data_IF_269638506009
#
_entry.id   IF_269638506009
#
_cell.length_a   1.000
_cell.length_b   1.000
_cell.length_c   1.000
_cell.angle_alpha   90.00
_cell.angle_beta   90.00
_cell.angle_gamma   90.00
#
_symmetry.space_group_name_H-M   'P 1'
#
loop_
_entity.id
_entity.type
_entity.pdbx_description
1 polymer ?
#
# COMPACT_ATOMS: atom_id res chain seq x y z
N UNK A 1 -36.65 -7.86 -15.48
CA UNK A 1 -36.27 -7.16 -15.43
C UNK A 1 -34.52 -7.11 -13.87
N UNK A 2 -33.52 -7.61 -14.44
CA UNK A 2 -32.69 -8.30 -13.52
C UNK A 2 -31.73 -6.71 -12.64
N UNK A 3 -31.78 -7.12 -12.06
CA UNK A 3 -31.32 -6.01 -10.65
C UNK A 3 -29.69 -6.09 -10.74
N UNK A 4 -28.95 -5.43 -11.25
CA UNK A 4 -27.36 -6.05 -11.23
C UNK A 4 -27.24 -5.02 -10.16
N UNK A 5 -26.96 -5.65 -8.75
CA UNK A 5 -25.98 -4.78 -7.52
C UNK A 5 -24.26 -4.93 -7.56
N UNK A 6 -23.86 -4.08 -8.02
CA UNK A 6 -22.32 -4.20 -8.38
C UNK A 6 -21.84 -4.42 -6.56
N UNK A 7 -21.60 -5.56 -6.60
CA UNK A 7 -20.62 -6.27 -5.47
C UNK A 7 -19.34 -4.93 -4.73
N UNK A 8 -19.80 -4.24 -3.93
CA UNK A 8 -18.99 -3.57 -2.95
C UNK A 8 -17.45 -3.67 -3.50
N UNK A 9 -16.36 -3.51 -4.02
CA UNK A 9 -15.23 -4.26 -4.99
C UNK A 9 -14.09 -4.73 -3.36
N UNK A 10 -14.14 -5.65 -3.41
CA UNK A 10 -13.72 -6.38 -2.74
C UNK A 10 -12.02 -5.77 -2.92
N UNK A 11 -11.78 -4.84 -1.52
CA UNK A 11 -10.63 -4.15 -1.26
C UNK A 11 -9.71 -5.24 -0.98
N UNK A 12 -8.88 -5.25 -1.30
CA UNK A 12 -7.41 -6.47 -1.21
C UNK A 12 -6.32 -5.46 -0.50
N UNK A 13 -6.30 -5.81 0.62
CA UNK A 13 -5.32 -5.31 1.19
C UNK A 13 -3.58 -6.00 1.20
N UNK A 14 -2.91 -4.90 0.92
CA UNK A 14 -2.04 -4.67 0.87
C UNK A 14 -0.60 -4.55 2.30
N UNK A 15 0.64 -4.46 1.95
CA UNK A 15 1.83 -3.82 2.96
C UNK A 15 2.64 -3.43 2.46
N UNK A 16 2.87 -2.08 2.29
CA UNK A 16 4.49 -1.78 1.51
C UNK A 16 5.50 -2.68 3.05
N UNK A 17 6.41 -2.42 2.31
CA UNK A 17 7.79 -2.03 2.87
C UNK A 17 9.33 -1.39 2.22
N UNK A 18 9.95 -1.35 3.39
CA UNK A 18 10.66 -0.29 2.74
C UNK A 18 12.22 -0.94 3.56
N UNK A 19 13.45 -1.05 3.21
CA UNK A 19 14.35 -1.45 3.43
C UNK A 19 14.00 -3.52 4.31
N UNK A 20 13.07 -3.67 3.50
CA UNK A 20 12.60 -5.30 4.63
C UNK A 20 11.93 -4.83 5.87
N UNK A 21 11.36 -3.98 6.11
CA UNK A 21 10.68 -3.39 7.09
C UNK A 21 9.09 -2.54 6.67
N UNK A 22 8.23 -3.32 7.68
CA UNK A 22 6.46 -2.76 6.96
C UNK A 22 6.83 -0.97 7.54
N UNK A 23 6.37 -0.55 6.47
CA UNK A 23 5.52 1.27 6.45
C UNK A 23 4.49 1.10 7.29
N UNK A 24 4.44 1.87 7.40
CA UNK A 24 2.83 2.72 8.29
C UNK A 24 2.47 3.83 7.72
N UNK A 25 1.44 3.60 8.19
CA UNK A 25 0.27 5.17 7.36
C UNK A 25 1.05 6.40 7.94
N UNK A 26 1.80 6.76 9.10
CA UNK A 26 2.39 7.67 9.76
C UNK A 26 3.48 8.27 9.66
N UNK A 27 4.14 7.45 9.12
CA UNK A 27 5.93 7.26 8.56
C UNK A 27 6.13 8.58 7.28
N UNK A 28 7.08 9.54 7.57
CA UNK A 28 7.55 10.41 6.25
C UNK A 28 8.83 9.47 5.87
N UNK A 29 8.65 10.16 4.49
CA UNK A 29 9.93 9.58 4.06
C UNK A 29 11.74 10.28 4.58
N UNK A 30 11.17 11.29 5.65
CA UNK A 30 12.86 11.67 6.15
C UNK A 30 12.96 10.45 7.26
N UNK A 31 11.81 10.29 8.23
CA UNK A 31 12.08 9.20 9.20
C UNK A 31 12.37 7.39 8.26
N UNK A 32 12.25 7.63 7.51
CA UNK A 32 12.07 6.30 6.26
C UNK A 32 13.76 6.59 6.04
N UNK A 33 14.68 8.18 5.81
CA UNK A 33 16.05 8.18 5.40
C UNK A 33 15.71 7.88 3.69
N UNK A 34 14.59 8.10 3.05
CA UNK A 34 14.30 7.70 1.81
C UNK A 34 15.03 9.05 0.85
N UNK A 35 15.54 8.13 -0.10
CA UNK A 35 16.35 8.81 -1.35
C UNK A 35 15.26 9.12 -2.70
N UNK A 36 15.79 10.38 -3.78
CA UNK A 36 15.17 10.00 -5.10
C UNK A 36 16.28 8.89 -5.44
N UNK A 37 14.68 8.19 -5.84
CA UNK A 37 15.05 6.80 -6.97
C UNK A 37 14.96 5.75 -5.77
N UNK A 38 14.43 5.83 -4.41
CA UNK A 38 14.24 4.44 -3.83
C UNK A 38 13.13 3.93 -3.90
N UNK A 39 13.30 2.37 -4.06
CA UNK A 39 12.02 1.42 -4.19
C UNK A 39 11.03 0.87 -3.06
N UNK A 40 9.65 1.37 -2.94
CA UNK A 40 9.01 0.42 -1.93
C UNK A 40 8.60 -0.67 -2.75
N UNK A 41 8.66 -1.65 -1.77
CA UNK A 41 8.14 -2.97 -1.96
C UNK A 41 6.73 -2.86 -1.62
N UNK A 42 5.53 -3.97 -2.38
CA UNK A 42 4.36 -4.08 -2.53
C UNK A 42 4.46 -5.43 -2.32
N UNK A 43 3.05 -5.92 -1.04
CA UNK A 43 3.03 -7.42 -0.59
C UNK A 43 1.38 -7.38 -0.77
N UNK A 44 0.85 -8.53 -1.09
CA UNK A 44 -0.49 -9.06 -1.05
C UNK A 44 -0.44 -10.20 0.06
#
# INVERSE_FOLDING_TARGET
QQHHCETAGAQRKVRFHFDGSKVTHSQTPAELNMEDGDIIEVWT
#
